data_IF_809175188486
#
_entry.id   IF_809175188486
#
_cell.length_a   1.000
_cell.length_b   1.000
_cell.length_c   1.000
_cell.angle_alpha   90.00
_cell.angle_beta   90.00
_cell.angle_gamma   90.00
#
_symmetry.space_group_name_H-M   'P 1'
#
loop_
_entity.id
_entity.type
_entity.pdbx_description
1 polymer ?
#
# COMPACT_ATOMS: atom_id res chain seq x y z
N UNK A 1 14.98 37.74 1.42
CA UNK A 1 14.96 36.84 2.14
C UNK A 1 14.34 35.67 2.54
N UNK A 2 12.54 35.97 2.43
CA UNK A 2 11.96 35.34 2.57
C UNK A 2 11.83 33.82 0.78
N UNK A 3 11.37 34.57 0.19
CA UNK A 3 11.49 34.53 -1.15
C UNK A 3 12.81 33.16 -1.63
N UNK A 4 13.85 33.26 -1.42
CA UNK A 4 14.87 32.57 -1.48
C UNK A 4 14.68 31.11 -0.86
N UNK A 5 14.13 31.20 0.88
CA UNK A 5 14.03 29.86 1.68
C UNK A 5 12.52 29.54 0.91
N UNK A 6 11.68 30.05 0.57
CA UNK A 6 10.90 29.08 -0.37
C UNK A 6 11.24 28.32 -1.40
N UNK A 7 11.68 29.34 -2.43
CA UNK A 7 12.90 28.30 -3.50
C UNK A 7 13.17 27.61 -3.22
N UNK A 8 14.06 27.50 -2.17
CA UNK A 8 15.16 26.67 -1.70
C UNK A 8 14.22 25.19 -1.27
N UNK A 9 13.22 25.51 -0.41
CA UNK A 9 12.45 24.36 0.12
C UNK A 9 11.66 23.66 -0.66
N UNK A 10 10.99 24.61 -1.64
CA UNK A 10 10.21 23.67 -3.13
C UNK A 10 11.52 23.01 -3.72
N UNK A 11 12.60 23.31 -4.32
CA UNK A 11 13.46 22.65 -5.12
C UNK A 11 13.83 21.57 -3.92
N UNK A 12 13.73 21.01 -2.79
CA UNK A 12 14.39 20.36 -2.05
C UNK A 12 13.20 19.19 -1.78
N UNK A 13 12.13 19.74 -1.66
CA UNK A 13 10.61 18.74 -2.05
C UNK A 13 10.84 18.17 -3.35
N UNK A 14 11.00 18.78 -4.57
CA UNK A 14 11.05 18.30 -5.77
C UNK A 14 11.97 17.67 -5.89
N UNK A 15 12.76 17.54 -4.69
CA UNK A 15 14.16 16.46 -4.85
C UNK A 15 13.70 15.11 -4.31
N UNK A 16 13.28 15.49 -3.31
CA UNK A 16 13.01 14.29 -2.17
C UNK A 16 11.82 13.56 -3.26
N UNK A 17 11.10 13.95 -4.08
CA UNK A 17 9.84 13.26 -4.78
C UNK A 17 10.75 12.31 -5.77
N UNK A 18 11.87 13.46 -6.77
CA UNK A 18 12.75 12.28 -7.70
C UNK A 18 13.46 11.18 -6.91
N UNK A 19 14.36 11.87 -5.36
CA UNK A 19 14.89 10.53 -5.01
C UNK A 19 14.05 9.32 -4.58
N UNK A 20 13.20 9.78 -3.92
CA UNK A 20 12.16 8.57 -2.95
C UNK A 20 11.21 7.61 -4.32
N UNK A 21 11.27 8.41 -5.27
CA UNK A 21 10.27 7.73 -6.60
C UNK A 21 8.73 7.82 -5.77
N UNK A 22 8.51 8.72 -5.11
CA UNK A 22 7.37 8.56 -4.27
C UNK A 22 6.26 9.36 -5.10
N UNK A 23 4.97 8.26 -5.27
CA UNK A 23 3.88 8.64 -6.55
C UNK A 23 4.00 8.20 -7.71
N UNK A 24 5.33 7.84 -8.31
CA UNK A 24 5.49 7.07 -9.53
C UNK A 24 5.43 6.06 -9.52
N UNK A 25 4.33 5.58 -10.85
CA UNK A 25 3.83 3.91 -11.09
C UNK A 25 4.94 3.22 -11.23
N UNK A 26 5.52 2.27 -9.98
CA UNK A 26 6.47 1.05 -10.28
C UNK A 26 5.50 -0.22 -11.29
N UNK A 27 6.54 0.15 -12.67
CA UNK A 27 6.13 -0.72 -13.35
C UNK A 27 6.36 -2.21 -13.00
N UNK A 28 5.72 -3.44 -13.16
CA UNK A 28 6.50 -4.64 -13.04
C UNK A 28 7.37 -4.96 -13.59
N UNK A 29 8.44 -5.67 -13.16
CA UNK A 29 9.75 -6.22 -13.66
C UNK A 29 9.70 -6.73 -15.27
N UNK A 30 10.12 -6.29 -15.87
CA UNK A 30 10.16 -6.30 -17.16
C UNK A 30 10.06 -8.17 -18.05
N UNK A 31 8.91 -8.68 -17.55
CA UNK A 31 8.34 -10.06 -17.75
C UNK A 31 7.37 -9.96 -17.93
N UNK A 32 6.74 -11.54 -18.22
CA UNK A 32 5.47 -11.72 -18.01
C UNK A 32 5.41 -11.65 -16.69
N UNK A 33 4.00 -11.46 -16.29
CA UNK A 33 3.29 -11.35 -14.76
C UNK A 33 3.23 -13.22 -14.22
N UNK A 34 3.14 -13.23 -13.07
CA UNK A 34 3.08 -14.78 -12.01
C UNK A 34 1.74 -15.21 -12.81
N UNK A 35 0.84 -15.96 -13.37
CA UNK A 35 0.04 -16.09 -14.13
C UNK A 35 -1.07 -16.78 -12.47
N UNK A 36 -0.44 -17.58 -11.74
CA UNK A 36 -1.14 -18.02 -10.72
C UNK A 36 -1.24 -16.52 -9.92
N UNK A 37 -0.50 -16.15 -9.43
CA UNK A 37 -0.84 -15.00 -8.81
C UNK A 37 -1.92 -13.78 -9.24
N UNK A 38 -1.63 -13.37 -10.48
CA UNK A 38 -2.32 -12.70 -11.22
C UNK A 38 -4.01 -13.60 -11.19
N UNK A 39 -4.23 -14.69 -11.39
CA UNK A 39 -5.48 -15.39 -11.35
C UNK A 39 -6.01 -15.32 -10.02
N UNK A 40 -5.48 -15.59 -9.35
CA UNK A 40 -5.95 -15.59 -7.68
C UNK A 40 -6.17 -13.98 -7.25
N UNK A 41 -5.69 -12.85 -7.51
CA UNK A 41 -6.07 -11.21 -7.01
C UNK A 41 -6.96 -11.56 -7.98
N UNK A 42 -7.40 -11.73 -9.48
CA UNK A 42 -8.45 -11.14 -10.26
C UNK A 42 -9.72 -11.62 -9.57
N UNK A 43 -9.66 -13.20 -8.84
CA UNK A 43 -10.87 -14.10 -8.93
C UNK A 43 -11.25 -13.49 -7.60
N UNK A 44 -10.37 -13.65 -6.06
CA UNK A 44 -10.12 -12.87 -5.18
C UNK A 44 -11.02 -11.12 -4.51
N UNK A 45 -10.65 -10.76 -6.26
CA UNK A 45 -11.44 -8.64 -6.08
C UNK A 45 -12.49 -8.78 -6.77
N UNK A 46 -13.27 -10.20 -7.33
CA UNK A 46 -13.85 -9.93 -8.35
C UNK A 46 -14.32 -9.55 -9.88
N UNK A 47 -13.20 -9.22 -9.95
CA UNK A 47 -12.48 -8.65 -11.32
C UNK A 47 -12.61 -9.95 -12.59
N UNK A 48 -12.40 -11.56 -12.05
CA UNK A 48 -12.44 -12.15 -12.47
C UNK A 48 -13.42 -13.43 -11.79
N UNK A 49 -14.56 -14.71 -12.59
CA UNK A 49 -15.15 -15.35 -11.66
C UNK A 49 -14.37 -16.40 -11.70
N UNK A 50 -14.45 -17.24 -10.57
CA UNK A 50 -13.37 -17.98 -10.15
C UNK A 50 -13.79 -19.20 -9.04
N UNK A 51 -13.60 -20.10 -8.52
CA UNK A 51 -13.69 -20.90 -7.53
C UNK A 51 -12.50 -20.47 -6.28
N UNK A 52 -13.10 -19.47 -4.90
CA UNK A 52 -12.33 -18.54 -4.27
C UNK A 52 -10.65 -19.55 -3.90
N UNK A 53 -11.52 -20.73 -3.49
CA UNK A 53 -10.18 -21.59 -2.69
C UNK A 53 -9.29 -22.26 -3.70
N UNK A 54 -9.59 -22.36 -4.69
CA UNK A 54 -9.08 -22.92 -6.22
C UNK A 54 -8.11 -22.30 -7.00
N UNK A 55 -8.16 -21.47 -6.31
CA UNK A 55 -7.66 -20.52 -7.32
C UNK A 55 -5.93 -19.66 -6.44
N UNK A 56 -5.82 -20.28 -4.95
CA UNK A 56 -4.31 -20.36 -4.15
C UNK A 56 -3.11 -21.11 -4.91
N UNK A 57 -2.73 -20.59 -4.95
CA UNK A 57 -1.29 -21.45 -5.73
C UNK A 57 -0.79 -22.53 -5.08
N UNK A 58 -0.80 -23.32 -5.24
CA UNK A 58 -0.39 -24.56 -4.87
C UNK A 58 0.44 -25.06 -3.69
N UNK A 59 1.29 -24.49 -3.94
CA UNK A 59 3.57 -23.91 -2.92
C UNK A 59 2.97 -22.51 -2.14
N UNK A 60 1.79 -22.21 -2.02
CA UNK A 60 1.66 -20.63 -1.83
C UNK A 60 2.05 -20.89 0.02
N UNK A 61 1.99 -21.97 0.78
CA UNK A 61 2.48 -21.92 1.90
C UNK A 61 3.58 -22.29 2.09
N UNK A 62 4.45 -22.80 1.30
CA UNK A 62 5.53 -23.49 1.45
C UNK A 62 6.67 -22.25 1.13
N UNK A 63 6.36 -21.05 0.13
CA UNK A 63 6.79 -20.11 -0.37
C UNK A 63 6.62 -18.80 0.82
N UNK A 64 5.24 -18.82 1.74
CA UNK A 64 5.01 -17.59 2.47
C UNK A 64 4.87 -18.42 3.73
N UNK A 65 4.85 -19.07 4.21
CA UNK A 65 5.31 -20.38 5.75
C UNK A 65 4.31 -19.82 6.18
N UNK A 66 2.84 -19.74 5.47
CA UNK A 66 1.52 -20.21 6.57
C UNK A 66 0.56 -20.36 5.70
N UNK A 67 -0.38 -21.62 6.33
CA UNK A 67 -1.20 -21.49 5.67
C UNK A 67 -2.85 -20.90 5.75
N UNK A 68 -2.96 -20.18 4.68
CA UNK A 68 -4.42 -19.42 4.11
C UNK A 68 -5.80 -19.93 4.53
N UNK A 69 -6.67 -19.07 5.16
CA UNK A 69 -7.78 -19.37 6.09
C UNK A 69 -9.14 -19.02 4.98
N UNK A 70 -10.31 -20.30 4.75
CA UNK A 70 -10.72 -19.18 4.04
C UNK A 70 -12.36 -19.25 4.71
N UNK A 71 -12.75 -18.17 4.84
CA UNK A 71 -14.07 -18.09 5.60
C UNK A 71 -15.07 -17.52 4.52
N UNK A 72 -16.46 -17.32 5.22
CA UNK A 72 -17.51 -16.76 4.73
C UNK A 72 -17.67 -15.33 5.53
N UNK A 73 -18.00 -14.65 4.84
CA UNK A 73 -17.83 -13.40 4.97
C UNK A 73 -19.56 -13.04 5.60
N UNK A 74 -19.93 -11.63 6.06
CA UNK A 74 -21.48 -11.63 6.74
C UNK A 74 -22.09 -11.11 5.52
N UNK A 75 -21.61 -10.83 4.32
CA UNK A 75 -22.34 -10.96 2.80
C UNK A 75 -22.50 -12.29 2.39
N UNK A 76 -21.96 -13.67 2.73
CA UNK A 76 -22.01 -14.72 1.92
C UNK A 76 -21.19 -15.51 1.05
N UNK A 77 -19.94 -14.17 0.87
CA UNK A 77 -19.05 -14.65 0.40
C UNK A 77 -17.91 -14.69 1.00
N UNK A 78 -17.19 -15.79 0.10
CA UNK A 78 -16.34 -16.79 0.50
C UNK A 78 -15.23 -16.05 0.24
N UNK A 79 -13.91 -15.87 1.31
CA UNK A 79 -12.61 -14.58 1.43
C UNK A 79 -11.37 -15.89 1.69
N UNK A 80 -10.68 -15.64 1.74
CA UNK A 80 -9.37 -16.04 1.83
C UNK A 80 -8.55 -15.36 2.57
N UNK A 81 -8.09 -15.41 3.66
CA UNK A 81 -7.19 -14.73 4.74
C UNK A 81 -5.47 -14.94 5.03
N UNK A 82 -5.52 -14.00 6.12
CA UNK A 82 -3.68 -14.23 6.74
C UNK A 82 -4.37 -14.96 7.91
N UNK A 83 -3.89 -15.99 8.47
CA UNK A 83 -4.62 -16.17 9.88
C UNK A 83 -3.91 -14.85 11.20
N UNK A 84 -2.64 -14.52 10.13
CA UNK A 84 -1.93 -13.95 11.63
C UNK A 84 -1.44 -12.41 11.03
N UNK A 85 -2.69 -11.56 10.08
CA UNK A 85 -2.91 -10.53 10.05
C UNK A 85 -3.37 -9.85 10.53
N UNK A 86 -2.57 -8.32 10.76
CA UNK A 86 -3.22 -7.41 11.36
C UNK A 86 -3.25 -6.36 10.98
N UNK A 87 -4.37 -5.37 11.41
CA UNK A 87 -4.64 -4.02 10.83
C UNK A 87 -3.46 -2.87 11.36
N UNK A 88 -2.52 -2.95 10.46
CA UNK A 88 -2.00 -2.04 9.92
C UNK A 88 -2.14 -0.53 9.52
N UNK A 89 -3.28 -0.28 10.55
CA UNK A 89 -3.85 1.23 10.23
C UNK A 89 -3.67 2.16 11.87
N UNK A 90 -2.33 3.39 11.56
CA UNK A 90 -1.77 4.09 12.87
C UNK A 90 -3.19 4.90 13.67
N UNK A 91 -4.34 4.63 12.52
CA UNK A 91 -5.56 5.16 13.09
C UNK A 91 -6.48 4.33 14.00
N UNK A 92 -6.06 3.18 14.25
CA UNK A 92 -6.19 2.07 14.89
C UNK A 92 -7.96 1.21 14.00
N UNK A 93 -8.63 0.01 14.51
CA UNK A 93 -9.45 -0.14 14.43
C UNK A 93 -10.72 0.52 14.77
N UNK A 94 -10.79 1.21 15.38
CA UNK A 94 -11.52 2.61 16.04
C UNK A 94 -13.29 1.59 16.73
N UNK A 95 -13.16 0.31 17.25
CA UNK A 95 -14.15 -0.42 18.18
C UNK A 95 -14.87 -1.25 16.97
N UNK A 96 -14.95 -1.01 15.40
CA UNK A 96 -15.65 -1.81 14.27
C UNK A 96 -15.27 -2.70 13.62
N UNK A 97 -14.74 -3.78 14.76
CA UNK A 97 -13.95 -4.90 14.16
C UNK A 97 -13.37 -5.44 12.76
N UNK A 98 -12.92 -4.15 12.02
CA UNK A 98 -12.32 -4.72 10.69
C UNK A 98 -11.25 -5.56 10.26
N UNK A 99 -11.01 -6.53 11.81
CA UNK A 99 -9.94 -7.68 11.42
C UNK A 99 -9.67 -8.61 10.33
N UNK A 100 -11.06 -8.88 10.21
CA UNK A 100 -11.07 -9.90 8.69
C UNK A 100 -10.90 -9.12 7.94
N UNK A 101 -11.26 -7.86 7.88
CA UNK A 101 -10.85 -7.31 6.24
C UNK A 101 -9.65 -6.92 5.93
N UNK A 102 -8.95 -7.13 7.76
CA UNK A 102 -7.45 -6.72 7.41
C UNK A 102 -6.61 -7.28 6.99
N UNK A 103 -7.17 -8.74 7.31
CA UNK A 103 -6.57 -10.35 7.01
C UNK A 103 -6.64 -10.56 5.98
N UNK A 104 -7.60 -10.21 4.87
CA UNK A 104 -7.90 -10.71 3.75
C UNK A 104 -7.35 -9.25 2.68
N UNK A 105 -6.97 -7.98 3.25
CA UNK A 105 -6.14 -7.51 2.51
C UNK A 105 -4.76 -7.82 2.51
N UNK A 106 -4.09 -8.38 3.80
CA UNK A 106 -2.86 -8.79 3.66
C UNK A 106 -2.27 -9.97 3.41
N UNK A 107 -3.29 -11.03 2.93
CA UNK A 107 -3.23 -11.88 2.13
C UNK A 107 -3.51 -11.72 0.47
N UNK A 108 -3.99 -10.56 0.00
CA UNK A 108 -3.96 -9.84 -0.95
C UNK A 108 -2.30 -9.97 -1.40
N UNK A 109 -1.87 -8.61 -0.07
CA UNK A 109 -0.65 -8.74 -0.78
C UNK A 109 0.32 -9.44 -0.19
N UNK A 110 0.14 -10.64 -0.01
CA UNK A 110 0.89 -12.02 0.19
C UNK A 110 0.82 -12.56 -1.03
N UNK A 111 0.07 -12.16 -2.11
CA UNK A 111 -0.18 -12.80 -3.33
C UNK A 111 0.75 -11.87 -4.37
N UNK A 112 1.23 -10.80 -4.22
CA UNK A 112 1.95 -9.69 -4.69
C UNK A 112 3.16 -10.25 -4.25
N UNK A 113 3.92 -10.55 -2.66
CA UNK A 113 5.00 -11.18 -2.61
C UNK A 113 5.69 -12.58 -2.83
N UNK A 114 4.67 -13.41 -2.70
CA UNK A 114 4.28 -14.36 -3.69
C UNK A 114 4.55 -14.20 -5.28
N UNK A 115 4.08 -13.65 -5.95
CA UNK A 115 4.34 -13.36 -7.40
C UNK A 115 6.11 -13.09 -7.39
N UNK A 116 6.73 -12.24 -7.03
CA UNK A 116 8.14 -11.80 -6.86
C UNK A 116 8.64 -13.02 -6.17
N UNK A 117 9.12 -13.70 -5.43
CA UNK A 117 9.61 -14.42 -4.76
C UNK A 117 9.52 -15.98 -6.10
N UNK A 118 8.24 -16.14 -6.81
CA UNK A 118 8.43 -16.93 -7.54
C UNK A 118 8.43 -16.48 -9.12
N UNK A 119 8.83 -15.21 -9.42
CA UNK A 119 9.31 -14.53 -10.60
C UNK A 119 7.67 -14.13 -11.26
N UNK A 120 8.05 -12.99 -11.70
CA UNK A 120 6.46 -12.54 -12.71
C UNK A 120 6.15 -11.42 -11.60
N UNK A 121 6.49 -10.23 -11.21
CA UNK A 121 5.96 -9.03 -10.08
C UNK A 121 4.54 -8.84 -10.87
N UNK A 122 3.47 -8.64 -10.59
CA UNK A 122 1.91 -8.24 -10.67
C UNK A 122 2.12 -6.78 -10.62
N UNK A 123 1.27 -6.23 -11.94
CA UNK A 123 1.87 -4.87 -12.60
C UNK A 123 0.37 -4.09 -11.31
N UNK A 124 0.35 -2.64 -11.21
CA UNK A 124 -0.09 -1.68 -10.49
C UNK A 124 -1.50 -2.45 -10.06
N UNK A 125 -1.75 -2.33 -11.57
CA UNK A 125 -3.47 -3.40 -11.19
C UNK A 125 -4.17 -4.29 -9.90
N UNK A 126 -2.92 -4.97 -9.37
CA UNK A 126 -2.91 -5.98 -8.50
C UNK A 126 -3.71 -5.29 -7.31
N UNK A 127 -2.79 -4.25 -6.70
CA UNK A 127 -2.68 -3.63 -6.03
C UNK A 127 -3.45 -2.71 -5.52
N UNK A 128 -4.08 -2.45 -6.96
CA UNK A 128 -5.46 -1.11 -6.91
C UNK A 128 -6.03 -2.03 -6.16
N UNK A 129 -6.74 -3.24 -7.14
CA UNK A 129 -7.79 -3.89 -6.88
C UNK A 129 -7.62 -4.49 -5.38
N UNK A 130 -6.50 -5.08 -4.62
CA UNK A 130 -6.64 -5.38 -3.33
C UNK A 130 -7.13 -4.51 -2.48
N UNK A 131 -6.70 -3.47 -2.69
CA UNK A 131 -7.29 -2.02 -2.26
C UNK A 131 -8.56 -1.95 -2.05
N UNK A 132 -9.29 -1.58 -3.44
CA UNK A 132 -10.50 -1.49 -3.54
C UNK A 132 -11.26 -2.79 -3.42
N UNK A 133 -11.04 -3.66 -2.99
CA UNK A 133 -11.81 -5.02 -2.17
C UNK A 133 -11.34 -4.79 -0.40
N UNK A 134 -10.83 -4.42 -0.22
CA UNK A 134 -10.60 -3.78 1.29
C UNK A 134 -11.50 -2.40 1.38
N UNK A 135 -11.40 -1.94 0.89
CA UNK A 135 -12.31 -0.46 0.87
C UNK A 135 -13.84 -0.74 0.77
N UNK A 136 -13.97 -1.60 0.10
CA UNK A 136 -15.62 -2.38 0.15
C UNK A 136 -16.09 -3.50 1.25
N UNK A 137 -15.38 -4.24 1.92
CA UNK A 137 -15.13 -5.01 3.33
C UNK A 137 -15.22 -4.06 4.11
N UNK A 138 -14.49 -2.80 4.56
CA UNK A 138 -15.03 -1.87 5.33
C UNK A 138 -16.13 -1.21 5.29
N UNK A 139 -16.74 -1.19 4.21
CA UNK A 139 -18.27 -0.36 4.13
C UNK A 139 -19.33 -1.38 4.37
N UNK A 140 -18.84 -2.71 3.85
CA UNK A 140 -19.86 -3.66 4.13
C UNK A 140 -19.96 -3.83 5.59
N UNK A 141 -18.68 -3.85 6.17
CA UNK A 141 -18.89 -3.90 7.89
C UNK A 141 -19.63 -2.93 8.18
N UNK A 142 -19.45 -1.84 8.24
CA UNK A 142 -20.21 -0.75 8.58
C UNK A 142 -22.02 -0.54 8.37
N UNK A 143 -21.93 -1.45 6.92
CA UNK A 143 -23.80 -0.85 6.79
C UNK A 143 -23.80 -2.50 7.82
N UNK A 144 -22.97 -3.39 8.24
CA UNK A 144 -23.82 -4.54 8.89
C UNK A 144 -23.79 -4.68 10.20
N UNK A 145 -23.37 -3.40 10.88
CA UNK A 145 -23.46 -3.33 12.39
C UNK A 145 -24.38 -2.15 12.43
N UNK A 146 -24.55 -1.45 11.56
CA UNK A 146 -25.62 -0.11 12.26
C UNK A 146 -24.66 0.92 12.61
N UNK A 147 -23.57 0.92 11.81
CA UNK A 147 -22.43 1.84 12.84
C UNK A 147 -22.39 3.24 12.25
N UNK A 148 -23.00 3.39 11.11
CA UNK A 148 -23.60 4.85 10.73
C UNK A 148 -22.26 5.50 10.12
N UNK A 149 -22.49 6.92 10.23
CA UNK A 149 -21.78 7.89 9.56
C UNK A 149 -19.83 7.67 10.57
N UNK A 150 -19.77 7.52 11.78
CA UNK A 150 -18.44 7.38 12.46
C UNK A 150 -17.86 5.83 12.05
N UNK A 151 -18.65 4.68 11.54
CA UNK A 151 -18.04 3.86 11.26
C UNK A 151 -17.47 3.81 9.64
N UNK A 152 -18.69 4.74 9.14
CA UNK A 152 -17.74 5.04 7.61
C UNK A 152 -16.42 6.11 7.42
N UNK A 153 -15.96 7.06 8.54
CA UNK A 153 -15.50 7.81 8.43
C UNK A 153 -14.02 7.34 9.14
N UNK A 154 -14.16 6.42 9.76
CA UNK A 154 -13.38 4.91 10.23
C UNK A 154 -12.86 4.45 9.28
N UNK A 155 -13.53 3.76 8.46
CA UNK A 155 -13.48 3.06 7.08
C UNK A 155 -12.44 3.83 6.01
N UNK A 156 -13.01 5.03 5.84
CA UNK A 156 -12.77 6.06 5.17
C UNK A 156 -11.18 6.29 5.34
N UNK A 157 -10.62 6.60 6.60
CA UNK A 157 -9.32 7.14 7.30
C UNK A 157 -8.55 5.95 6.93
N UNK A 158 -9.30 4.30 7.38
CA UNK A 158 -8.49 3.53 7.23
C UNK A 158 -8.25 3.25 5.99
N UNK A 159 -8.87 3.31 4.64
CA UNK A 159 -8.75 2.97 3.14
C UNK A 159 -7.99 4.40 2.76
N UNK A 160 -7.66 5.14 3.19
CA UNK A 160 -6.96 6.36 2.74
C UNK A 160 -5.45 6.38 3.17
N UNK A 161 -5.38 5.66 4.74
CA UNK A 161 -4.14 5.84 4.74
C UNK A 161 -3.18 4.84 4.10
N UNK A 162 -3.91 3.68 3.40
CA UNK A 162 -3.35 2.32 3.02
C UNK A 162 -3.27 3.28 1.22
N UNK A 163 -4.19 3.81 1.08
CA UNK A 163 -3.96 4.10 -0.81
C UNK A 163 -3.19 5.32 -0.62
N UNK A 164 -2.98 6.11 0.42
CA UNK A 164 -1.79 6.99 0.35
C UNK A 164 -0.47 6.37 0.24
N UNK A 165 -0.31 5.23 1.41
CA UNK A 165 1.12 4.44 1.30
C UNK A 165 1.29 3.53 -0.54
N UNK A 166 0.48 3.58 -1.03
CA UNK A 166 0.12 2.32 -2.36
C UNK A 166 0.58 3.61 -3.14
N UNK A 167 -0.16 4.72 -3.47
CA UNK A 167 0.54 5.91 -4.04
C UNK A 167 1.69 6.08 -4.17
N UNK A 168 2.35 6.09 -2.82
CA UNK A 168 3.55 6.83 -2.07
C UNK A 168 4.82 5.82 -2.68
N UNK A 169 4.42 4.67 -2.71
CA UNK A 169 5.01 2.60 -3.14
C UNK A 169 4.65 2.70 -4.96
N UNK A 170 3.99 3.41 -5.80
CA UNK A 170 3.92 3.86 -7.15
C UNK A 170 2.89 2.28 -7.35
N UNK A 171 2.38 1.44 -6.27
CA UNK A 171 1.67 0.62 -6.45
C UNK A 171 2.07 -1.00 -6.80
N UNK A 172 3.16 -0.70 -6.28
CA UNK A 172 4.06 -2.06 -6.45
C UNK A 172 4.32 -2.50 -5.21
N UNK A 173 5.02 -3.90 -5.40
CA UNK A 173 4.85 -5.01 -3.75
C UNK A 173 5.11 -4.31 -2.66
N UNK A 174 4.12 -4.74 -1.94
CA UNK A 174 4.73 -4.32 -0.18
C UNK A 174 5.86 -4.79 0.23
N UNK A 175 6.37 -4.01 0.66
CA UNK A 175 8.30 -5.11 1.34
C UNK A 175 9.05 -3.67 1.30
N UNK A 176 10.35 -4.52 1.88
CA UNK A 176 11.47 -3.73 2.80
C UNK A 176 12.00 -2.28 1.53
N UNK A 177 12.07 -1.72 1.91
CA UNK A 177 12.21 -0.35 1.15
C UNK A 177 13.58 0.28 1.82
N UNK A 178 15.23 0.13 0.36
CA UNK A 178 16.01 0.83 0.80
C UNK A 178 16.04 2.29 1.59
N UNK A 179 16.51 2.31 2.83
CA UNK A 179 16.20 3.75 3.78
C UNK A 179 16.72 4.17 2.94
N UNK A 180 18.11 4.71 2.05
CA UNK A 180 19.14 5.43 1.48
C UNK A 180 18.22 6.79 1.10
N UNK A 181 17.64 6.89 0.39
CA UNK A 181 16.58 7.72 -0.04
C UNK A 181 15.97 8.70 0.36
N UNK A 182 15.00 8.15 1.85
CA UNK A 182 14.54 8.43 2.59
C UNK A 182 15.35 9.36 3.52
N UNK A 183 17.06 8.78 4.09
CA UNK A 183 17.86 10.02 4.48
C UNK A 183 18.31 10.91 4.02
N UNK A 184 18.70 10.86 2.58
CA UNK A 184 19.38 11.99 1.82
C UNK A 184 18.07 13.00 1.45
N UNK A 185 16.79 12.44 1.13
CA UNK A 185 15.72 13.36 1.07
C UNK A 185 15.48 14.44 2.46
N UNK A 186 15.52 13.79 3.52
CA UNK A 186 15.63 14.15 5.00
C UNK A 186 16.42 15.19 4.93
N UNK A 187 17.42 15.19 4.88
CA UNK A 187 18.76 16.03 4.70
C UNK A 187 18.91 17.13 3.71
N UNK A 188 18.25 16.81 2.81
CA UNK A 188 17.92 17.88 2.13
C UNK A 188 16.86 18.77 2.53
N UNK A 189 16.03 18.49 2.97
CA UNK A 189 14.84 18.97 3.81
C UNK A 189 15.19 20.26 4.82
N UNK A 190 16.05 19.38 5.52
CA UNK A 190 16.88 20.06 6.74
C UNK A 190 17.69 21.25 6.34
N UNK A 191 18.48 21.09 5.73
CA UNK A 191 19.43 22.00 5.09
C UNK A 191 18.61 23.16 4.55
N UNK A 192 17.50 22.83 3.61
CA UNK A 192 16.71 24.19 2.96
C UNK A 192 16.20 24.85 3.98
N UNK A 193 15.41 24.15 5.34
CA UNK A 193 14.63 24.77 6.23
C UNK A 193 15.70 25.69 7.32
N UNK A 194 17.03 25.14 7.82
CA UNK A 194 17.71 25.58 8.39
C UNK A 194 19.29 25.97 7.79
N UNK A 195 19.83 25.81 6.98
CA UNK A 195 20.81 26.24 5.87
C UNK A 195 20.66 27.66 6.04
N UNK A 196 22.03 28.72 6.30
CA UNK A 196 22.12 29.70 5.89
C UNK A 196 21.51 30.13 4.48
N UNK A 197 21.29 31.24 3.85
CA UNK A 197 20.98 31.63 2.43
C UNK A 197 22.18 31.53 1.83
N UNK A 198 22.41 30.29 1.32
CA UNK A 198 24.28 30.40 0.17
C UNK A 198 24.58 31.38 -0.38
N UNK A 199 23.13 32.24 -1.11
CA UNK A 199 23.74 33.64 -1.39
C UNK A 199 24.70 34.53 -0.92
N UNK A 200 24.23 34.32 0.63
CA UNK A 200 24.79 35.46 1.37
C UNK A 200 26.83 35.56 1.17
N UNK A 201 27.14 34.08 1.14
CA UNK A 201 28.33 34.16 1.35
C UNK A 201 29.07 33.74 -0.43
N UNK A 202 28.45 34.18 -1.54
CA UNK A 202 29.17 34.62 -2.73
C UNK A 202 29.00 35.65 -3.19
N UNK A 203 27.67 36.43 -2.73
CA UNK A 203 28.46 37.62 -2.99
C UNK A 203 28.39 38.60 -1.53
N UNK A 204 29.66 38.58 -0.98
CA UNK A 204 30.53 39.32 -0.66
C UNK A 204 30.03 41.17 -0.99
N UNK A 205 29.15 41.81 -0.25
CA UNK A 205 28.84 43.11 -0.51
C UNK A 205 29.12 43.05 0.96
N UNK A 206 30.15 43.95 1.40
CA UNK A 206 30.45 44.84 2.54
C UNK A 206 29.93 45.94 2.40
#
# INVERSE_FOLDING_TARGET
MVWTRLGAVAAAIAAAFVLTGAGQVSPATSGPENAAAARAVAVLTGRAAGDVPAVIPADFADVMGYEPVTVTDAGGAVRVLDPSGECSSPVGTAGYDFAQACRVHDFGYDLLRYAVERGGELGPWARMAIDDQFGAMLRARCDSDGGGAPCHAAAALTLGAVKMNSWRQGYGQPGDEDPVPYIVAGLLLVSACVGPPLVRRLWGLG
#
